data_IF_813146447651
#
_entry.id   IF_813146447651
#
_cell.length_a   1.000
_cell.length_b   1.000
_cell.length_c   1.000
_cell.angle_alpha   90.00
_cell.angle_beta   90.00
_cell.angle_gamma   90.00
#
_symmetry.space_group_name_H-M   'P 1'
#
loop_
_entity.id
_entity.type
_entity.pdbx_description
1 polymer ?
#
# COMPACT_ATOMS: atom_id res chain seq x y z
N UNK A 1 14.67 21.57 23.48
CA UNK A 1 14.28 22.11 22.34
C UNK A 1 12.61 22.09 22.41
N UNK A 2 11.97 22.92 21.96
CA UNK A 2 10.91 22.81 21.20
C UNK A 2 10.70 22.02 20.00
N UNK A 3 9.93 21.04 20.23
CA UNK A 3 9.35 19.92 18.80
C UNK A 3 8.68 20.58 17.62
N UNK A 4 9.42 20.28 16.19
CA UNK A 4 8.93 20.97 14.69
C UNK A 4 7.88 20.58 14.86
N UNK A 5 6.91 21.84 14.15
CA UNK A 5 5.78 21.65 14.04
C UNK A 5 5.25 20.65 12.47
N UNK A 6 4.95 20.20 12.62
CA UNK A 6 4.16 19.35 11.60
C UNK A 6 2.78 19.63 11.14
N UNK A 7 2.28 19.90 9.62
CA UNK A 7 1.44 19.68 9.08
C UNK A 7 1.45 17.93 8.37
N UNK A 8 0.42 16.97 8.97
CA UNK A 8 0.80 15.81 8.14
C UNK A 8 -0.28 15.51 7.08
N UNK A 9 0.02 14.67 5.96
CA UNK A 9 -0.98 14.17 5.08
C UNK A 9 -1.09 12.85 4.79
N UNK A 10 -2.03 12.26 5.10
CA UNK A 10 -1.79 10.84 4.87
C UNK A 10 -3.37 10.08 5.49
N UNK A 11 -3.93 9.11 4.87
CA UNK A 11 -4.81 8.22 5.16
C UNK A 11 -4.53 7.10 4.96
N UNK A 12 -4.49 5.84 6.06
CA UNK A 12 -4.78 4.67 5.44
C UNK A 12 -3.32 3.89 6.55
N UNK A 13 -2.99 2.90 6.36
CA UNK A 13 -1.66 1.91 7.51
C UNK A 13 -0.24 2.70 6.85
N UNK A 14 -0.18 3.17 5.89
CA UNK A 14 1.08 3.72 5.71
C UNK A 14 1.14 4.90 6.70
N UNK A 15 0.31 5.81 6.08
CA UNK A 15 0.26 7.11 6.99
C UNK A 15 -0.07 6.92 8.75
N UNK A 16 -0.53 5.90 9.10
CA UNK A 16 -0.66 5.65 10.55
C UNK A 16 0.59 5.63 10.67
N UNK A 17 1.48 4.52 10.42
CA UNK A 17 2.61 3.91 10.96
C UNK A 17 3.72 5.06 10.93
N UNK A 18 3.85 5.78 9.58
CA UNK A 18 4.63 6.80 9.45
C UNK A 18 3.93 8.21 10.78
N UNK A 19 2.98 8.42 11.03
CA UNK A 19 2.56 9.11 12.16
C UNK A 19 3.21 8.64 13.31
N UNK A 20 2.71 7.77 13.54
CA UNK A 20 2.91 6.84 15.32
C UNK A 20 4.74 7.14 14.85
N UNK A 21 5.19 7.07 14.38
CA UNK A 21 6.91 7.00 14.04
C UNK A 21 6.98 8.33 14.51
N UNK A 22 6.31 9.28 14.49
CA UNK A 22 6.71 10.67 13.94
C UNK A 22 6.04 11.71 15.20
N UNK A 23 4.98 10.96 15.97
CA UNK A 23 4.34 11.95 16.93
C UNK A 23 5.56 12.10 18.34
N UNK A 24 6.41 11.50 18.62
CA UNK A 24 6.93 11.64 19.62
C UNK A 24 8.11 12.49 19.20
N UNK A 25 8.50 12.70 18.24
CA UNK A 25 10.02 13.46 17.82
C UNK A 25 9.07 15.14 17.27
N UNK A 26 8.06 14.98 16.79
CA UNK A 26 6.92 16.42 16.35
C UNK A 26 5.86 16.87 16.95
N UNK A 27 6.02 18.20 17.01
CA UNK A 27 4.30 18.66 17.15
C UNK A 27 3.88 18.77 15.97
N UNK A 28 2.70 17.92 15.95
CA UNK A 28 1.59 17.39 14.99
C UNK A 28 0.55 18.17 14.98
N UNK A 29 0.53 19.62 13.96
CA UNK A 29 -0.99 20.55 14.69
C UNK A 29 -1.89 20.74 13.63
N UNK A 30 -1.84 19.96 12.43
CA UNK A 30 -2.73 19.41 11.35
C UNK A 30 -2.58 18.01 10.71
N UNK A 31 -4.09 17.28 10.76
CA UNK A 31 -3.99 16.09 10.10
C UNK A 31 -4.66 16.48 8.82
N UNK A 32 -4.25 16.64 7.54
CA UNK A 32 -5.05 16.56 5.94
C UNK A 32 -5.17 14.88 5.77
N UNK A 33 -6.66 14.81 5.66
CA UNK A 33 -6.88 13.35 5.44
C UNK A 33 -7.98 13.27 3.77
N UNK A 34 -8.21 14.17 3.57
CA UNK A 34 -8.80 14.30 2.66
C UNK A 34 -8.84 15.52 1.61
N UNK A 35 -9.43 16.18 0.57
CA UNK A 35 -8.79 17.21 -0.31
C UNK A 35 -9.27 18.36 0.11
N UNK A 36 -10.78 18.70 1.21
CA UNK A 36 -11.22 19.84 1.41
C UNK A 36 -10.47 20.09 2.62
N UNK A 37 -9.47 19.57 3.15
CA UNK A 37 -8.89 19.64 4.45
C UNK A 37 -7.01 20.74 3.76
N UNK A 38 -7.02 20.88 2.54
CA UNK A 38 -6.17 21.31 2.13
C UNK A 38 -6.42 23.31 1.90
N UNK A 39 -7.52 23.49 1.77
CA UNK A 39 -8.08 24.74 2.51
C UNK A 39 -7.60 25.28 4.15
N UNK A 40 -8.05 24.35 5.15
CA UNK A 40 -7.15 24.59 6.33
C UNK A 40 -5.87 24.81 6.11
N UNK A 41 -4.85 23.83 5.95
CA UNK A 41 -3.59 23.45 5.51
C UNK A 41 -3.35 25.09 5.08
N UNK A 42 -3.98 25.58 4.11
CA UNK A 42 -3.53 26.91 3.58
C UNK A 42 -3.92 28.40 4.84
N UNK A 43 -4.97 28.24 5.29
CA UNK A 43 -4.84 29.21 6.13
C UNK A 43 -3.91 28.88 7.15
N UNK A 44 -3.56 27.86 8.16
CA UNK A 44 -2.46 27.57 8.99
C UNK A 44 -1.36 28.24 8.76
N UNK A 45 -0.75 27.54 7.24
CA UNK A 45 0.66 28.45 6.75
C UNK A 45 0.36 29.82 6.27
N UNK A 46 -0.61 30.29 6.15
CA UNK A 46 -0.45 32.15 6.24
C UNK A 46 -0.33 32.32 7.55
N UNK A 47 -1.06 31.93 8.48
CA UNK A 47 -0.96 32.69 9.80
C UNK A 47 0.10 31.96 10.34
N UNK A 48 1.36 31.42 9.70
CA UNK A 48 2.43 30.97 11.07
C UNK A 48 3.35 31.43 11.43
N UNK A 49 3.86 31.51 13.19
CA UNK A 49 4.56 32.46 13.62
C UNK A 49 5.74 31.87 12.96
N UNK A 50 5.91 30.35 13.09
CA UNK A 50 7.06 29.73 13.25
C UNK A 50 7.14 28.86 11.93
N UNK A 51 8.46 27.97 11.53
CA UNK A 51 8.41 27.17 10.67
C UNK A 51 7.93 26.30 10.72
N UNK A 52 6.64 25.18 9.90
CA UNK A 52 6.09 24.16 10.04
C UNK A 52 6.59 23.75 8.61
N UNK A 53 6.53 22.13 8.77
CA UNK A 53 7.15 21.12 8.03
C UNK A 53 6.08 20.77 7.17
N UNK A 54 6.15 20.24 6.28
CA UNK A 54 5.09 19.06 6.03
C UNK A 54 5.32 17.63 5.68
N UNK A 55 4.70 16.61 6.17
CA UNK A 55 4.96 15.38 6.18
C UNK A 55 4.04 14.80 5.40
N UNK A 56 4.03 13.84 4.48
CA UNK A 56 3.27 12.97 3.59
C UNK A 56 3.38 11.56 3.47
N UNK A 57 2.05 11.07 3.56
CA UNK A 57 2.03 9.27 3.15
C UNK A 57 1.06 8.93 3.34
N UNK A 58 0.35 8.63 2.01
CA UNK A 58 -0.51 7.75 1.28
C UNK A 58 -1.77 9.04 1.31
N UNK A 59 -1.43 10.01 0.81
CA UNK A 59 -2.69 11.46 1.24
C UNK A 59 -3.93 10.65 0.07
N UNK A 60 -3.53 10.29 -1.08
CA UNK A 60 -4.32 9.96 -2.44
C UNK A 60 -4.86 11.25 -2.98
N UNK A 61 -4.66 12.40 -2.75
CA UNK A 61 -5.03 13.30 -3.48
C UNK A 61 -4.10 14.64 -4.08
N UNK A 62 -3.78 15.01 -5.14
CA UNK A 62 -2.67 15.67 -5.84
C UNK A 62 -3.04 17.09 -5.30
N UNK A 63 -1.46 17.30 -4.41
CA UNK A 63 -1.61 18.78 -3.73
C UNK A 63 -0.82 19.65 -4.80
N UNK A 64 -1.96 20.96 -4.73
CA UNK A 64 -1.60 22.12 -5.91
C UNK A 64 -0.37 22.70 -5.95
N UNK A 65 0.18 23.19 -6.67
CA UNK A 65 1.58 24.11 -6.33
C UNK A 65 1.30 25.31 -5.79
N UNK A 66 0.07 25.89 -5.26
CA UNK A 66 -0.30 26.77 -4.67
C UNK A 66 -0.14 26.32 -3.14
N UNK A 67 -0.28 25.08 -3.04
CA UNK A 67 0.23 24.56 -1.65
C UNK A 67 1.65 24.01 -1.35
N UNK A 68 2.25 23.48 -2.05
CA UNK A 68 3.72 22.96 -2.42
C UNK A 68 4.40 24.50 -2.12
N UNK A 69 3.94 25.66 -2.81
CA UNK A 69 5.05 26.79 -2.46
C UNK A 69 5.28 27.37 -1.07
N UNK A 70 3.86 27.35 -0.66
CA UNK A 70 3.73 27.11 1.19
C UNK A 70 4.49 26.66 2.03
N UNK A 71 5.23 25.77 1.42
CA UNK A 71 6.29 24.72 2.25
C UNK A 71 7.98 25.28 1.96
N UNK A 72 7.71 25.92 0.84
CA UNK A 72 9.33 26.14 0.31
C UNK A 72 10.42 26.80 1.39
N UNK A 73 11.76 26.57 1.54
CA UNK A 73 12.56 25.88 0.61
C UNK A 73 12.38 24.31 0.53
N UNK A 74 12.41 23.82 1.83
CA UNK A 74 12.16 22.73 1.88
C UNK A 74 11.10 21.38 1.43
N UNK A 75 10.07 22.22 1.06
CA UNK A 75 8.82 21.41 0.46
C UNK A 75 8.16 20.71 1.42
N UNK A 76 7.23 19.75 0.67
CA UNK A 76 6.10 18.81 1.95
C UNK A 76 7.26 17.24 1.31
N UNK A 77 7.49 17.14 2.52
CA UNK A 77 8.24 15.28 2.78
C UNK A 77 7.53 14.27 2.59
N UNK A 78 7.65 13.62 1.26
CA UNK A 78 6.80 12.47 1.01
C UNK A 78 7.48 11.10 1.55
N UNK A 79 6.81 9.90 2.00
CA UNK A 79 7.49 8.88 2.41
C UNK A 79 6.82 7.80 1.50
N UNK A 80 7.42 7.34 0.51
CA UNK A 80 6.75 6.56 -1.35
C UNK A 80 7.16 5.35 -0.68
N UNK A 81 6.01 3.93 -0.64
CA UNK A 81 6.45 2.76 -0.55
C UNK A 81 7.06 2.30 -1.67
N UNK A 82 7.85 3.07 -2.15
CA UNK A 82 8.82 2.17 -3.09
C UNK A 82 10.08 2.58 -3.67
N UNK A 83 10.98 1.73 -4.23
CA UNK A 83 12.21 2.29 -4.42
C UNK A 83 12.64 3.04 -5.34
N UNK A 84 12.17 4.80 -5.45
CA UNK A 84 11.72 5.29 -6.78
C UNK A 84 13.30 5.20 -7.54
N UNK A 85 13.12 5.30 -8.80
CA UNK A 85 12.51 5.48 -9.54
C UNK A 85 11.21 4.42 -10.25
N UNK A 86 11.67 3.17 -9.70
CA UNK A 86 10.82 1.97 -9.67
C UNK A 86 9.36 2.70 -8.95
N UNK A 87 8.31 1.44 -9.64
CA UNK A 87 6.74 1.89 -8.91
C UNK A 87 6.32 3.64 -8.79
N UNK A 88 6.79 4.77 -9.45
CA UNK A 88 5.85 5.87 -8.95
C UNK A 88 4.39 5.40 -9.38
N UNK A 89 3.84 6.18 -8.11
CA UNK A 89 2.42 6.32 -8.35
C UNK A 89 1.41 5.12 -7.50
N UNK A 90 0.44 4.76 -7.83
CA UNK A 90 -1.02 4.87 -6.28
C UNK A 90 -0.91 3.70 -5.81
N UNK A 91 -0.47 2.37 -6.24
CA UNK A 91 -0.39 1.29 -5.86
C UNK A 91 0.78 0.75 -5.79
N UNK A 92 2.08 0.97 -5.21
CA UNK A 92 3.30 0.58 -5.59
C UNK A 92 3.63 -1.21 -4.85
N UNK A 93 3.00 -1.20 -3.64
CA UNK A 93 3.28 -1.94 -2.94
C UNK A 93 2.85 -3.35 -3.16
N UNK A 94 1.03 -3.21 -3.82
CA UNK A 94 0.42 -4.20 -4.45
C UNK A 94 0.66 -4.73 -6.18
N UNK A 95 1.64 -3.62 -6.77
CA UNK A 95 2.15 -3.81 -8.20
C UNK A 95 3.12 -4.85 -7.67
N UNK A 96 4.52 -4.35 -7.01
CA UNK A 96 5.13 -5.50 -6.42
C UNK A 96 4.81 -6.47 -5.85
N UNK A 97 3.91 -6.66 -4.96
CA UNK A 97 3.27 -8.21 -4.74
C UNK A 97 2.83 -8.85 -5.99
N UNK A 98 2.28 -8.25 -6.57
CA UNK A 98 1.40 -8.68 -8.34
C UNK A 98 3.06 -9.34 -8.97
N UNK A 99 4.36 -8.44 -8.41
CA UNK A 99 5.28 -8.90 -9.45
C UNK A 99 5.97 -10.73 -9.02
N UNK A 100 5.46 -10.98 -7.59
CA UNK A 100 6.19 -11.75 -7.21
C UNK A 100 7.29 -10.92 -6.34
N UNK A 101 7.95 -9.76 -5.93
CA UNK A 101 8.96 -9.37 -5.48
C UNK A 101 9.04 -10.03 -4.40
N UNK A 102 9.97 -10.13 -3.60
CA UNK A 102 10.74 -10.11 -2.11
C UNK A 102 11.60 -9.29 -1.42
N UNK A 103 11.80 -7.99 -1.86
CA UNK A 103 12.38 -6.83 -1.57
C UNK A 103 11.54 -5.85 -2.24
N UNK A 104 11.10 -4.85 -0.70
CA UNK A 104 9.95 -3.95 -0.78
C UNK A 104 11.41 -2.64 -0.99
N UNK A 105 10.97 -1.26 -1.05
CA UNK A 105 11.96 -0.50 -1.35
C UNK A 105 10.27 0.64 -0.54
N UNK A 106 11.39 1.81 0.09
CA UNK A 106 10.86 3.07 0.48
C UNK A 106 12.11 4.26 -0.10
N UNK A 107 11.33 5.62 -0.15
CA UNK A 107 12.37 6.20 -0.38
C UNK A 107 11.74 7.73 0.30
N UNK A 108 12.15 8.67 0.97
CA UNK A 108 11.90 9.73 1.67
C UNK A 108 12.08 10.90 0.12
N UNK A 109 11.58 11.46 -0.47
CA UNK A 109 11.33 12.43 -1.12
C UNK A 109 11.02 13.60 -1.06
N UNK A 110 11.61 15.17 -1.80
CA UNK A 110 10.64 16.18 -1.64
C UNK A 110 9.72 16.14 -2.61
N UNK A 111 8.39 16.31 -2.25
CA UNK A 111 7.17 15.89 -2.97
C UNK A 111 7.34 17.27 -4.09
N UNK A 112 6.81 17.25 -5.49
CA UNK A 112 6.71 18.11 -6.67
C UNK A 112 5.55 17.70 -7.70
N UNK A 113 5.45 18.43 -8.55
CA UNK A 113 3.76 18.74 -9.37
C UNK A 113 3.93 17.81 -10.34
N UNK A 114 4.75 16.79 -10.42
CA UNK A 114 4.94 15.36 -11.15
C UNK A 114 5.16 14.44 -10.55
N UNK A 115 3.93 13.54 -10.46
CA UNK A 115 3.53 12.19 -9.57
C UNK A 115 5.16 11.30 -9.27
N UNK A 116 5.74 11.39 -8.11
CA UNK A 116 6.64 10.57 -7.48
C UNK A 116 8.31 10.85 -8.15
N UNK A 117 8.11 11.88 -9.02
CA UNK A 117 9.51 12.14 -9.69
C UNK A 117 10.00 13.09 -9.46
N UNK A 118 9.73 13.71 -7.70
CA UNK A 118 10.78 14.94 -6.57
C UNK A 118 11.98 13.88 -6.84
N UNK A 119 13.11 14.67 -6.20
CA UNK A 119 14.63 15.02 -5.45
C UNK A 119 13.83 13.58 -4.25
N UNK A 120 15.14 12.85 -3.91
CA UNK A 120 15.67 11.54 -3.29
C UNK A 120 16.09 12.14 -1.71
N UNK A 121 15.51 12.19 -0.56
CA UNK A 121 16.70 12.39 0.39
C UNK A 121 17.17 11.14 1.07
N UNK A 122 16.29 10.22 1.03
CA UNK A 122 16.71 8.49 1.43
C UNK A 122 15.77 7.46 0.64
N UNK A 123 16.78 6.42 0.75
CA UNK A 123 16.17 5.30 0.03
C UNK A 123 16.51 3.92 0.66
N UNK A 124 15.76 2.82 1.32
CA UNK A 124 16.06 1.88 1.78
C UNK A 124 15.18 0.55 0.79
N UNK A 125 15.84 -0.49 0.53
CA UNK A 125 15.28 -1.75 0.61
C UNK A 125 15.31 -2.91 1.82
N UNK A 126 13.97 -3.32 1.51
CA UNK A 126 14.04 -4.60 2.43
C UNK A 126 13.25 -5.62 2.34
N UNK A 127 14.30 -6.61 2.60
CA UNK A 127 14.12 -8.16 2.29
C UNK A 127 12.89 -8.50 3.37
N UNK A 128 11.73 -9.22 2.85
CA UNK A 128 10.51 -9.81 3.39
C UNK A 128 10.45 -11.03 3.25
N UNK A 129 9.78 -11.79 3.73
CA UNK A 129 9.07 -13.16 3.30
C UNK A 129 8.26 -13.45 2.25
N UNK A 130 8.15 -13.90 1.74
CA UNK A 130 7.82 -14.28 0.55
C UNK A 130 5.98 -14.14 0.30
N UNK A 131 5.79 -14.85 1.16
CA UNK A 131 4.45 -14.37 1.74
C UNK A 131 3.90 -13.76 2.57
N UNK A 132 4.68 -12.94 3.17
CA UNK A 132 4.10 -11.48 4.10
C UNK A 132 2.80 -11.09 3.85
N UNK A 133 2.86 -10.98 4.68
CA UNK A 133 1.19 -9.80 4.52
C UNK A 133 0.96 -8.40 3.89
N UNK A 134 0.24 -7.91 2.98
CA UNK A 134 0.24 -6.69 2.76
C UNK A 134 0.58 -5.60 4.03
N UNK A 135 -0.46 -5.82 5.01
CA UNK A 135 -0.18 -4.80 5.98
C UNK A 135 1.29 -5.32 7.06
N UNK A 136 1.70 -6.05 7.37
CA UNK A 136 3.57 -6.31 6.89
C UNK A 136 4.54 -5.27 6.54
N UNK A 137 4.33 -5.43 5.35
CA UNK A 137 4.81 -4.97 4.35
C UNK A 137 4.53 -3.20 4.36
N UNK A 138 3.34 -2.42 4.53
CA UNK A 138 3.25 -1.16 4.73
C UNK A 138 3.81 -1.01 6.31
N UNK A 139 3.63 -1.43 7.55
CA UNK A 139 4.10 -1.25 9.15
C UNK A 139 5.83 -0.95 8.22
N UNK A 140 6.59 -2.33 8.32
CA UNK A 140 8.11 -2.21 7.65
C UNK A 140 8.42 -0.86 6.85
N UNK A 141 7.86 -0.75 5.94
CA UNK A 141 8.25 0.52 5.24
C UNK A 141 7.90 1.81 5.99
N UNK A 142 6.73 1.66 6.50
CA UNK A 142 6.29 3.15 6.91
C UNK A 142 7.14 2.99 8.36
N UNK A 143 7.41 2.29 9.23
CA UNK A 143 8.17 2.75 9.86
C UNK A 143 9.67 2.80 9.55
N UNK A 144 10.50 2.63 8.50
CA UNK A 144 11.67 3.16 8.26
C UNK A 144 11.32 4.09 7.65
N UNK A 145 10.77 4.73 6.75
CA UNK A 145 11.20 5.89 6.50
C UNK A 145 10.32 7.03 7.09
N UNK A 146 9.37 6.87 8.46
CA UNK A 146 8.31 7.49 9.36
C UNK A 146 10.23 7.74 10.25
N UNK A 147 10.74 6.54 10.70
CA UNK A 147 12.16 6.96 11.39
C UNK A 147 13.16 8.12 10.83
N UNK A 148 13.35 7.71 9.38
CA UNK A 148 14.44 8.53 8.74
C UNK A 148 13.95 10.01 8.48
N UNK A 149 12.88 9.87 9.11
CA UNK A 149 11.73 12.14 8.80
C UNK A 149 11.89 12.34 9.89
N UNK A 150 11.97 11.29 11.34
CA UNK A 150 11.83 11.86 12.82
C UNK A 150 13.28 12.46 12.94
N UNK A 151 14.65 11.75 12.27
CA UNK A 151 15.75 12.22 12.89
C UNK A 151 16.28 12.64 12.13
N UNK A 152 15.81 13.29 10.53
CA UNK A 152 16.28 14.03 9.95
C UNK A 152 15.54 16.05 9.74
N UNK A 153 14.12 15.60 9.94
CA UNK A 153 13.20 16.87 9.27
C UNK A 153 13.62 17.80 9.77
N UNK A 154 14.17 18.41 10.59
CA UNK A 154 15.16 19.38 10.70
C UNK A 154 16.30 19.93 10.05
N UNK A 155 16.70 18.86 9.65
CA UNK A 155 18.81 19.13 9.21
C UNK A 155 18.39 18.34 7.89
N UNK A 156 17.50 17.99 6.94
CA UNK A 156 17.32 17.60 5.89
C UNK A 156 18.74 17.54 4.85
N UNK A 157 19.46 16.11 4.77
CA UNK A 157 20.57 16.85 3.38
C UNK A 157 20.25 16.86 2.24
N UNK A 158 20.93 17.23 1.30
CA UNK A 158 20.63 17.51 -0.29
C UNK A 158 20.34 16.79 -0.51
N UNK A 159 18.93 16.51 -1.25
CA UNK A 159 18.54 16.15 -1.93
C UNK A 159 19.16 15.38 -3.51
N UNK A 160 19.33 14.16 -4.06
CA UNK A 160 19.48 13.80 -5.40
C UNK A 160 18.29 13.45 -6.06
N UNK A 161 18.70 14.26 -7.30
CA UNK A 161 17.56 13.56 -8.59
C UNK A 161 17.31 12.18 -8.47
N UNK A 162 16.62 11.95 -8.75
CA UNK A 162 15.57 10.48 -9.42
C UNK A 162 17.05 9.96 -10.98
N UNK A 163 17.46 9.08 -10.85
CA UNK A 163 18.15 8.61 -11.93
C UNK A 163 18.03 7.13 -12.36
N UNK A 164 17.79 6.45 -13.82
CA UNK A 164 17.22 5.72 -14.30
C UNK A 164 15.83 5.58 -14.86
N UNK A 165 16.08 4.54 -15.54
CA UNK A 165 14.28 4.30 -16.34
C UNK A 165 13.06 4.63 -15.51
N UNK A 166 11.97 5.29 -15.04
CA UNK A 166 10.63 4.96 -14.26
C UNK A 166 9.66 4.34 -15.06
N UNK A 167 9.56 3.07 -13.51
CA UNK A 167 8.27 2.61 -13.87
C UNK A 167 7.01 2.89 -13.01
N UNK A 168 5.96 2.42 -13.42
CA UNK A 168 4.61 2.99 -12.91
C UNK A 168 3.70 1.90 -12.37
N UNK A 169 3.04 2.12 -11.26
CA UNK A 169 1.94 1.48 -10.49
C UNK A 169 0.42 2.06 -11.32
N UNK A 170 -0.21 0.99 -11.48
CA UNK A 170 -1.49 1.64 -11.87
C UNK A 170 -2.38 1.63 -11.00
N UNK A 171 -3.43 2.35 -11.07
CA UNK A 171 -4.58 2.20 -9.82
C UNK A 171 -5.49 1.30 -9.92
N UNK A 172 -5.42 0.27 -8.96
CA UNK A 172 -5.97 -0.54 -8.47
C UNK A 172 -7.93 -0.49 -9.23
N UNK A 173 -8.42 -1.26 -9.93
CA UNK A 173 -9.74 -1.57 -10.44
C UNK A 173 -10.14 -3.03 -10.09
N UNK A 174 -11.81 -2.59 -10.16
CA UNK A 174 -12.37 -4.41 -9.95
C UNK A 174 -12.43 -4.85 -11.03
N UNK A 175 -12.02 -4.50 -11.88
CA UNK A 175 -11.77 -5.77 -12.91
C UNK A 175 -10.50 -6.77 -12.98
N UNK A 176 -9.40 -6.21 -12.03
CA UNK A 176 -8.31 -6.95 -12.36
C UNK A 176 -8.77 -8.12 -10.77
N UNK A 177 -10.31 -7.78 -10.37
CA UNK A 177 -10.67 -8.91 -8.85
C UNK A 177 -10.71 -10.04 -9.51
N UNK A 178 -10.90 -10.79 -10.62
CA UNK A 178 -11.43 -11.75 -10.64
C UNK A 178 -9.86 -12.51 -10.83
N UNK A 179 -10.02 -14.49 -10.11
CA UNK A 179 -8.90 -14.96 -10.53
C UNK A 179 -9.07 -15.79 -11.88
N UNK A 180 -8.51 -16.01 -12.73
CA UNK A 180 -8.21 -16.93 -13.96
C UNK A 180 -7.27 -18.00 -13.44
N UNK A 181 -7.65 -18.60 -13.27
CA UNK A 181 -6.50 -20.58 -12.54
C UNK A 181 -6.21 -20.74 -14.06
N UNK A 182 -6.40 -20.52 -15.36
CA UNK A 182 -6.29 -20.83 -16.78
C UNK A 182 -5.41 -20.73 -17.28
N UNK A 183 -5.01 -19.07 -16.70
CA UNK A 183 -4.12 -18.18 -17.43
C UNK A 183 -3.10 -17.76 -16.12
N UNK A 184 -3.42 -18.40 -15.01
CA UNK A 184 -1.99 -17.62 -13.41
C UNK A 184 -2.21 -19.13 -13.32
N UNK A 185 -0.61 -19.10 -12.39
CA UNK A 185 -0.06 -19.54 -11.61
C UNK A 185 -0.54 -20.06 -10.29
N UNK A 186 -0.78 -21.25 -9.51
CA UNK A 186 -0.84 -20.90 -8.08
C UNK A 186 -0.43 -20.07 -6.90
N UNK A 187 0.48 -19.49 -7.72
CA UNK A 187 1.27 -18.26 -6.35
C UNK A 187 1.31 -16.84 -7.40
N UNK A 188 0.63 -16.71 -8.43
CA UNK A 188 0.30 -15.64 -9.17
C UNK A 188 -1.25 -15.13 -8.56
N UNK A 189 -2.00 -16.68 -8.10
CA UNK A 189 -3.11 -16.37 -7.74
C UNK A 189 -3.31 -16.13 -6.02
N UNK A 190 -2.29 -16.59 -5.40
CA UNK A 190 -1.99 -16.34 -4.03
C UNK A 190 -1.30 -15.02 -3.89
N UNK A 191 -0.75 -14.34 -5.05
CA UNK A 191 0.20 -13.13 -5.06
C UNK A 191 -1.42 -12.02 -5.16
N UNK A 192 -2.44 -12.39 -5.85
CA UNK A 192 -3.53 -11.53 -6.20
C UNK A 192 -4.34 -11.83 -4.47
N UNK A 193 -4.91 -12.42 -3.75
CA UNK A 193 -5.62 -12.74 -2.94
C UNK A 193 -4.85 -11.81 -1.92
N UNK A 194 -3.46 -11.49 -1.49
CA UNK A 194 -2.24 -10.54 -0.63
C UNK A 194 -2.27 -9.46 -0.88
N UNK A 195 -2.28 -9.16 -2.51
CA UNK A 195 -2.12 -7.71 -3.11
C UNK A 195 -3.61 -7.30 -2.45
N UNK A 196 -4.90 -7.48 -2.90
CA UNK A 196 -6.45 -7.34 -3.28
C UNK A 196 -6.97 -7.31 -1.76
N UNK A 197 -6.39 -7.62 -0.61
CA UNK A 197 -6.77 -8.03 0.42
C UNK A 197 -7.77 -6.79 0.63
N UNK A 198 -8.14 -5.25 0.77
CA UNK A 198 -9.23 -4.67 1.09
C UNK A 198 -9.75 -4.14 -0.53
N UNK A 199 -9.10 -4.00 -1.40
CA UNK A 199 -9.46 -3.30 -2.65
C UNK A 199 -8.88 -3.92 -3.76
N UNK A 200 -9.50 -4.11 -4.69
CA UNK A 200 -10.39 -4.71 -5.08
C UNK A 200 -11.59 -5.76 -4.08
N UNK A 201 -10.48 -6.35 -3.54
CA UNK A 201 -10.88 -7.92 -2.97
C UNK A 201 -11.23 -9.14 -4.27
N UNK A 202 -9.92 -10.01 -4.09
CA UNK A 202 -9.99 -11.24 -5.02
C UNK A 202 -11.15 -11.92 -5.14
N UNK A 203 -11.69 -11.85 -5.96
CA UNK A 203 -13.00 -12.82 -6.25
C UNK A 203 -13.16 -13.56 -7.20
N UNK A 204 -13.74 -14.96 -7.18
CA UNK A 204 -13.69 -16.21 -8.13
C UNK A 204 -15.51 -16.35 -8.33
N UNK A 205 -16.26 -17.09 -9.11
CA UNK A 205 -17.31 -17.78 -9.24
C UNK A 205 -17.12 -19.46 -8.84
N UNK A 206 -18.01 -19.73 -7.71
CA UNK A 206 -18.21 -21.15 -7.79
C UNK A 206 -19.70 -22.39 -7.22
N UNK A 207 -19.62 -22.85 -8.33
CA UNK A 207 -21.35 -23.17 -8.51
C UNK A 207 -22.30 -21.76 -9.27
N UNK A 208 -21.95 -20.94 -9.98
CA UNK A 208 -22.55 -19.92 -10.01
C UNK A 208 -22.98 -18.49 -8.67
N UNK A 209 -21.90 -18.90 -8.23
CA UNK A 209 -21.85 -17.83 -6.76
C UNK A 209 -20.87 -17.08 -6.92
N UNK A 210 -20.93 -16.13 -6.83
CA UNK A 210 -19.82 -15.24 -7.14
C UNK A 210 -19.10 -14.62 -5.39
N UNK A 211 -18.01 -14.93 -5.34
CA UNK A 211 -17.50 -14.88 -3.87
C UNK A 211 -16.33 -14.18 -3.66
N UNK A 212 -15.83 -13.57 -2.66
CA UNK A 212 -14.78 -12.85 -2.51
C UNK A 212 -13.77 -14.32 -1.67
N UNK A 213 -12.80 -14.56 -2.31
CA UNK A 213 -11.36 -15.29 -1.52
C UNK A 213 -10.80 -14.19 -0.46
N UNK A 214 -10.48 -14.57 0.31
CA UNK A 214 -10.38 -13.83 1.74
C UNK A 214 -8.93 -14.53 2.12
N UNK A 215 -8.65 -16.37 2.36
CA UNK A 215 -7.36 -16.53 2.41
C UNK A 215 -7.46 -17.89 2.01
N UNK A 216 -5.81 -18.32 1.31
CA UNK A 216 -5.83 -19.24 0.84
C UNK A 216 -4.40 -19.91 1.13
N UNK A 217 -3.95 -21.22 0.31
CA UNK A 217 -2.55 -21.67 0.53
C UNK A 217 -2.37 -22.32 -0.53
N UNK A 218 -0.48 -22.64 -0.87
CA UNK A 218 -0.48 -23.47 -2.58
C UNK A 218 -0.57 -24.99 -1.48
N UNK A 219 -0.97 -26.04 -2.51
CA UNK A 219 -0.49 -27.50 -2.41
C UNK A 219 -0.04 -28.06 -3.58
N UNK A 220 0.78 -29.02 -3.73
CA UNK A 220 1.22 -29.63 -4.84
C UNK A 220 -0.20 -30.46 -5.42
N UNK A 221 -0.96 -30.91 -4.30
CA UNK A 221 -2.21 -31.79 -4.72
C UNK A 221 -3.77 -31.34 -4.56
N UNK A 222 -4.92 -31.82 -4.83
CA UNK A 222 -5.74 -31.07 -4.80
C UNK A 222 -6.31 -31.16 -3.25
N UNK A 223 -6.76 -30.74 -2.44
CA UNK A 223 -7.34 -31.10 -1.13
C UNK A 223 -8.84 -31.09 -1.25
N UNK A 224 -9.32 -32.15 -1.12
CA UNK A 224 -10.72 -32.05 -1.07
C UNK A 224 -11.03 -31.86 0.09
N UNK A 225 -12.45 -30.81 0.23
CA UNK A 225 -13.00 -30.27 1.50
C UNK A 225 -14.38 -30.63 1.51
N UNK A 226 -14.20 -31.81 2.38
CA UNK A 226 -15.97 -32.32 2.31
C UNK A 226 -16.31 -33.23 1.58
N UNK A 227 -15.49 -33.76 0.48
CA UNK A 227 -15.36 -34.43 -0.63
C UNK A 227 -15.46 -33.94 -1.72
N UNK A 228 -15.13 -32.01 -1.51
CA UNK A 228 -15.30 -31.29 -2.94
C UNK A 228 -14.67 -30.92 -3.19
N UNK A 229 -14.06 -30.74 -4.60
CA UNK A 229 -12.46 -29.63 -5.22
C UNK A 229 -12.91 -28.32 -5.49
N UNK A 230 -13.96 -28.22 -5.69
CA UNK A 230 -14.56 -26.93 -6.00
C UNK A 230 -13.72 -25.85 -5.66
N UNK A 231 -13.02 -25.86 -4.54
CA UNK A 231 -12.08 -25.25 -3.35
C UNK A 231 -10.93 -25.33 -3.99
N UNK A 232 -10.31 -26.33 -4.43
CA UNK A 232 -9.24 -26.43 -5.37
C UNK A 232 -8.95 -26.22 -6.25
N UNK A 233 -8.28 -24.88 -6.58
CA UNK A 233 -8.17 -24.79 -7.93
C UNK A 233 -6.86 -24.73 -8.69
N UNK A 234 -6.88 -25.30 -9.68
CA UNK A 234 -5.12 -25.88 -10.56
C UNK A 234 -5.16 -24.63 -11.14
N UNK A 235 -3.59 -24.35 -11.13
CA UNK A 235 -3.00 -22.90 -11.94
C UNK A 235 -2.65 -23.78 -12.94
N UNK A 236 -1.73 -22.64 -14.04
CA UNK A 236 -1.23 -23.25 -15.50
C UNK A 236 -0.22 -24.16 -15.51
N UNK A 237 0.52 -23.93 -13.93
CA UNK A 237 1.83 -24.61 -13.58
C UNK A 237 1.66 -25.64 -13.14
N UNK A 238 0.13 -26.45 -12.66
CA UNK A 238 -0.27 -27.89 -12.62
C UNK A 238 -0.12 -27.49 -10.64
N UNK A 239 0.28 -26.62 -10.07
CA UNK A 239 0.26 -26.54 -8.50
C UNK A 239 -1.54 -26.03 -8.66
N UNK A 240 -1.75 -26.20 -7.07
CA UNK A 240 -2.95 -26.22 -6.62
C UNK A 240 -2.99 -24.42 -5.84
N UNK A 241 -4.14 -23.61 -5.61
CA UNK A 241 -4.17 -22.82 -4.66
C UNK A 241 -5.26 -23.53 -4.11
N UNK A 242 -5.65 -23.55 -2.39
CA UNK A 242 -6.62 -23.80 -1.95
C UNK A 242 -7.50 -22.85 -1.35
N UNK A 243 -8.23 -22.56 -0.94
CA UNK A 243 -9.40 -21.40 -0.71
C UNK A 243 -9.81 -22.03 0.94
N UNK A 244 -8.89 -21.08 1.84
CA UNK A 244 -9.30 -21.26 3.16
C UNK A 244 -10.56 -20.96 3.98
N UNK A 245 -10.36 -19.59 3.11
CA UNK A 245 -11.84 -18.62 3.85
C UNK A 245 -12.83 -18.12 2.85
N UNK A 246 -13.53 -17.71 2.65
CA UNK A 246 -14.48 -17.22 1.50
C UNK A 246 -15.77 -16.60 1.87
N UNK A 247 -16.08 -15.52 1.42
CA UNK A 247 -17.30 -15.15 1.37
C UNK A 247 -18.44 -14.42 0.39
N UNK A 248 -19.29 -15.63 0.16
CA UNK A 248 -20.52 -15.75 -0.93
C UNK A 248 -21.10 -13.85 -1.39
N UNK A 249 -21.07 -13.50 -2.30
CA UNK A 249 -22.04 -12.11 -2.13
C UNK A 249 -23.52 -11.83 -1.19
N UNK A 250 -23.52 -10.90 -0.65
CA UNK A 250 -24.38 -10.58 0.29
C UNK A 250 -24.25 -11.88 1.63
N UNK A 251 -23.21 -12.70 2.21
CA UNK A 251 -23.48 -13.22 3.15
C UNK A 251 -22.19 -13.03 3.85
N UNK A 252 -21.82 -13.48 5.30
CA UNK A 252 -20.61 -13.04 6.05
C UNK A 252 -19.57 -14.19 5.51
N UNK A 253 -18.37 -13.70 5.72
CA UNK A 253 -17.58 -14.83 5.65
C UNK A 253 -17.32 -16.10 6.13
N UNK A 254 -16.54 -16.88 5.73
CA UNK A 254 -16.98 -18.26 6.59
C UNK A 254 -15.69 -19.63 5.89
N UNK A 255 -15.26 -19.96 6.57
CA UNK A 255 -14.22 -21.51 6.41
C UNK A 255 -14.81 -21.95 5.09
N UNK A 256 -13.70 -22.41 4.50
CA UNK A 256 -13.81 -23.71 3.16
C UNK A 256 -15.24 -24.63 3.56
N UNK A 257 -15.08 -25.59 4.80
CA UNK A 257 -15.65 -26.36 5.32
C UNK A 257 -17.10 -26.03 5.25
N UNK A 258 -17.41 -24.92 6.18
CA UNK A 258 -18.75 -24.54 6.43
C UNK A 258 -19.21 -23.91 5.03
N UNK A 259 -18.74 -23.35 4.09
CA UNK A 259 -19.05 -23.52 2.23
C UNK A 259 -19.55 -24.57 1.80
N UNK A 260 -18.49 -25.45 2.06
CA UNK A 260 -19.11 -26.94 1.37
C UNK A 260 -19.81 -27.38 1.72
N UNK A 261 -20.31 -26.87 3.23
CA UNK A 261 -21.94 -28.15 3.39
C UNK A 261 -22.77 -27.61 3.25
N UNK A 262 -22.98 -25.90 3.16
CA UNK A 262 -23.80 -25.20 2.71
C UNK A 262 -24.30 -24.91 1.57
N UNK A 263 -23.18 -25.03 0.38
CA UNK A 263 -23.11 -24.12 -0.90
C UNK A 263 -23.06 -25.39 -2.18
N UNK A 264 -22.20 -26.43 -2.10
CA UNK A 264 -21.65 -27.28 -2.28
C UNK A 264 -21.84 -29.07 -2.36
N UNK A 265 -23.60 -28.79 -2.20
CA UNK A 265 -24.54 -30.23 -2.15
C UNK A 265 -24.92 -30.51 -3.74
#
# INVERSE_FOLDING_TARGET
MTKPKVIFFGNGLLAETVFDTLKDNVEIIFCAKKKEDLEQTIQIMKNKEQKVYGVLASFGVIIPNSVLELFEPEGIINVHPSYLPDLRGPSPIETAILRGDTEFGVSVMKLVEKMDAGPIYYQEKIAMDKFAQKSEIYERLGECGGKWVAENLTQLPKPVEQNGEATYSKMLDTKMARLRPAEQTAEEMLDQIRAFMHFPKTRIEVKGLDCIVLSAHLSNEPEPIKGHTELSLKGKDGLYLIIDEIQPAGKKAMGAAAFANGYLK
#
